data_IF_274159079119
#
_entry.id   IF_274159079119
#
_cell.length_a   1.000
_cell.length_b   1.000
_cell.length_c   1.000
_cell.angle_alpha   90.00
_cell.angle_beta   90.00
_cell.angle_gamma   90.00
#
_symmetry.space_group_name_H-M   'P 1'
#
loop_
_entity.id
_entity.type
_entity.pdbx_description
1 polymer ?
#
# COMPACT_ATOMS: atom_id res chain seq x y z
N UNK A 1 9.87 -19.66 1.49
CA UNK A 1 9.86 -20.14 0.22
C UNK A 1 10.48 -19.02 0.02
N UNK A 2 11.70 -18.41 -0.85
CA UNK A 2 11.88 -17.45 -1.63
C UNK A 2 10.60 -17.01 -2.86
N UNK A 3 10.05 -16.66 -2.64
CA UNK A 3 8.43 -16.06 -3.69
C UNK A 3 9.47 -15.38 -4.68
N UNK A 4 9.09 -16.16 -6.01
CA UNK A 4 10.32 -15.64 -7.61
C UNK A 4 9.60 -14.50 -7.61
N UNK A 5 9.26 -13.24 -7.23
CA UNK A 5 8.71 -12.04 -7.52
C UNK A 5 9.53 -11.25 -7.96
N UNK A 6 9.04 -9.90 -8.85
CA UNK A 6 9.50 -9.68 -9.65
C UNK A 6 10.37 -7.55 -8.84
N UNK A 7 9.82 -7.58 -8.14
CA UNK A 7 10.05 -6.87 -6.96
C UNK A 7 10.47 -6.95 -5.34
N UNK A 8 11.59 -6.10 -5.18
CA UNK A 8 11.37 -6.76 -3.81
C UNK A 8 9.87 -6.03 -2.80
N UNK A 9 10.27 -6.23 -2.04
CA UNK A 9 9.01 -5.73 -0.86
C UNK A 9 8.65 -4.36 -0.63
N UNK A 10 9.97 -3.51 -0.45
CA UNK A 10 10.59 -1.96 -0.55
C UNK A 10 9.94 -1.84 -1.81
N UNK A 11 10.33 -1.82 -3.42
CA UNK A 11 9.71 -1.48 -4.33
C UNK A 11 8.16 -1.64 -4.31
N UNK A 12 7.65 -3.10 -3.69
CA UNK A 12 6.52 -3.39 -3.69
C UNK A 12 5.54 -2.33 -3.06
N UNK A 13 6.03 -1.92 -1.88
CA UNK A 13 5.47 -0.78 -0.96
C UNK A 13 5.23 0.58 -1.72
N UNK A 14 6.64 0.55 -2.51
CA UNK A 14 6.45 1.76 -2.96
C UNK A 14 5.32 2.39 -4.06
N UNK A 15 5.48 1.44 -5.11
CA UNK A 15 4.20 1.11 -5.60
C UNK A 15 3.13 1.38 -4.86
N UNK A 16 2.17 0.18 -4.09
CA UNK A 16 1.28 0.41 -3.76
C UNK A 16 0.86 1.84 -2.61
N UNK A 17 1.89 2.35 -2.01
CA UNK A 17 1.70 3.66 -1.60
C UNK A 17 1.37 4.82 -2.81
N UNK A 18 2.07 4.34 -3.81
CA UNK A 18 1.48 5.28 -5.09
C UNK A 18 0.23 5.34 -5.60
N UNK A 19 -0.36 4.04 -5.92
CA UNK A 19 -2.05 3.81 -6.15
C UNK A 19 -2.62 4.56 -4.97
N UNK A 20 -2.39 4.11 -3.97
CA UNK A 20 -3.08 4.54 -2.49
C UNK A 20 -3.25 6.25 -2.58
N UNK A 21 -2.75 6.63 -3.14
CA UNK A 21 -2.48 8.32 -3.64
C UNK A 21 -3.37 8.63 -4.65
N UNK A 22 -2.74 7.84 -5.73
CA UNK A 22 -3.60 8.16 -7.22
C UNK A 22 -5.82 7.80 -6.92
N UNK A 23 -5.45 6.22 -6.01
CA UNK A 23 -6.37 6.80 -5.87
C UNK A 23 -7.88 7.65 -5.17
N UNK A 24 -7.10 8.21 -4.16
CA UNK A 24 -7.51 9.49 -3.73
C UNK A 24 -7.77 10.72 -3.96
N UNK A 25 -7.23 10.92 -5.72
CA UNK A 25 -7.27 11.86 -6.50
C UNK A 25 -8.73 11.37 -7.68
N UNK A 26 -9.45 10.20 -7.31
CA UNK A 26 -10.16 9.35 -8.31
C UNK A 26 -9.35 9.23 -9.82
N UNK A 27 -7.87 8.75 -9.53
CA UNK A 27 -7.28 8.02 -10.63
C UNK A 27 -7.28 6.97 -10.34
N UNK A 28 -7.81 5.93 -11.33
CA UNK A 28 -7.97 4.46 -11.36
C UNK A 28 -7.03 3.94 -12.26
N UNK A 29 -5.97 4.69 -12.46
CA UNK A 29 -4.77 3.93 -13.40
C UNK A 29 -3.76 4.65 -13.69
N UNK A 30 -2.42 4.17 -14.03
CA UNK A 30 -1.41 4.60 -13.90
C UNK A 30 -0.48 3.25 -14.02
N UNK A 31 1.15 3.61 -14.42
CA UNK A 31 2.20 2.92 -14.72
C UNK A 31 2.95 3.54 -14.03
N UNK A 32 4.36 2.91 -13.27
CA UNK A 32 5.64 3.31 -12.70
C UNK A 32 7.11 2.51 -13.43
N UNK A 33 7.97 2.76 -14.18
CA UNK A 33 8.28 2.53 -13.75
C UNK A 33 10.10 2.21 -12.98
N UNK A 34 10.04 1.14 -12.73
CA UNK A 34 11.28 1.02 -11.38
C UNK A 34 12.32 1.01 -12.00
N UNK A 35 13.44 1.81 -11.31
CA UNK A 35 14.47 2.24 -11.47
C UNK A 35 15.34 1.04 -11.28
N UNK A 36 16.29 0.05 -12.24
CA UNK A 36 17.19 -0.72 -12.02
C UNK A 36 17.97 -0.99 -11.26
N UNK A 37 18.13 -2.25 -10.05
CA UNK A 37 19.77 -2.27 -9.25
C UNK A 37 20.38 -2.62 -10.07
N UNK A 38 21.70 -2.42 -10.05
CA UNK A 38 23.12 -2.24 -10.70
C UNK A 38 23.29 -3.93 -11.48
N UNK A 39 23.17 -4.61 -10.38
CA UNK A 39 22.11 -6.45 -10.97
C UNK A 39 21.23 -6.69 -11.60
N UNK A 40 20.23 -5.79 -11.90
CA UNK A 40 18.96 -6.31 -13.01
C UNK A 40 19.64 -6.13 -14.19
N UNK A 41 19.37 -7.02 -15.05
CA UNK A 41 19.13 -6.73 -16.47
C UNK A 41 18.15 -6.10 -17.28
N UNK A 42 16.93 -5.65 -16.34
CA UNK A 42 16.06 -5.60 -16.74
C UNK A 42 14.95 -4.32 -15.51
N UNK A 43 14.51 -3.05 -15.81
CA UNK A 43 13.73 -2.23 -15.57
C UNK A 43 12.30 -2.93 -15.23
N UNK A 44 12.08 -2.92 -14.27
CA UNK A 44 10.74 -3.62 -13.56
C UNK A 44 9.57 -2.44 -14.28
N UNK A 45 8.41 -2.62 -15.06
CA UNK A 45 7.43 -1.83 -15.20
C UNK A 45 6.19 -2.19 -14.37
N UNK A 46 5.76 -1.40 -13.57
CA UNK A 46 4.55 -1.70 -12.82
C UNK A 46 3.46 -0.74 -13.68
N UNK A 47 2.21 -1.25 -14.43
CA UNK A 47 0.88 -0.49 -14.50
C UNK A 47 -0.44 -1.25 -13.97
N UNK A 48 -1.31 -0.36 -13.66
CA UNK A 48 -2.91 -0.92 -12.82
C UNK A 48 -3.76 0.13 -13.46
N UNK A 49 -4.93 -0.29 -13.69
CA UNK A 49 -6.10 0.31 -14.41
C UNK A 49 -6.79 -0.85 -13.66
N UNK A 50 -8.63 -0.70 -14.29
CA UNK A 50 -9.69 -1.28 -14.04
C UNK A 50 -9.58 -2.44 -13.90
N UNK A 51 -8.54 -3.24 -15.01
CA UNK A 51 -8.57 -4.62 -14.94
C UNK A 51 -7.54 -5.53 -14.21
N UNK A 52 -6.88 -4.27 -13.15
CA UNK A 52 -5.33 -4.98 -11.93
C UNK A 52 -4.39 -4.22 -12.37
N UNK A 53 -3.60 -4.96 -11.59
CA UNK A 53 -2.25 -4.46 -11.57
C UNK A 53 -0.92 -5.61 -12.19
N UNK A 54 -0.66 -5.58 -13.29
CA UNK A 54 0.61 -6.05 -13.94
C UNK A 54 2.09 -5.03 -13.61
N UNK A 55 2.66 -6.13 -13.13
CA UNK A 55 4.46 -6.27 -13.08
C UNK A 55 5.07 -7.29 -14.19
N UNK A 56 5.86 -6.08 -14.79
CA UNK A 56 6.83 -7.32 -15.85
C UNK A 56 8.10 -6.52 -16.36
N UNK A 57 9.00 -8.18 -16.93
CA UNK A 57 10.42 -6.99 -17.22
C UNK A 57 10.33 -8.02 -18.69
N UNK A 58 10.36 -7.03 -19.60
CA UNK A 58 10.38 -7.10 -20.97
C UNK A 58 11.27 -7.89 -21.04
N UNK A 59 12.62 -7.57 -21.04
CA UNK A 59 13.80 -8.46 -21.81
C UNK A 59 14.03 -9.75 -21.00
N UNK A 60 13.48 -10.24 -19.99
CA UNK A 60 12.93 -11.69 -19.09
C UNK A 60 12.19 -12.19 -19.20
N UNK A 61 10.95 -11.61 -20.30
CA UNK A 61 9.66 -12.19 -20.49
C UNK A 61 8.81 -12.75 -19.05
N UNK A 62 9.13 -11.92 -17.98
CA UNK A 62 8.73 -12.41 -16.29
C UNK A 62 7.65 -11.67 -16.22
N UNK A 63 6.55 -11.81 -16.04
CA UNK A 63 5.14 -11.05 -15.92
C UNK A 63 4.34 -11.64 -14.40
N UNK A 64 3.92 -10.93 -13.53
CA UNK A 64 2.81 -11.07 -13.00
C UNK A 64 1.29 -10.22 -13.35
N UNK A 65 0.82 -10.78 -13.00
CA UNK A 65 -0.39 -10.27 -12.98
C UNK A 65 -1.27 -10.59 -11.78
N UNK A 66 -2.09 -9.44 -11.50
CA UNK A 66 -2.94 -9.24 -10.09
C UNK A 66 -4.20 -8.65 -10.05
N UNK A 67 -5.58 -9.37 -9.98
CA UNK A 67 -6.64 -8.69 -10.32
C UNK A 67 -7.12 -7.60 -9.58
N UNK A 68 -6.53 -7.13 -8.78
CA UNK A 68 -6.85 -5.72 -8.23
C UNK A 68 -5.54 -5.54 -7.13
N UNK A 69 -5.43 -4.05 -6.58
CA UNK A 69 -4.63 -3.50 -5.51
C UNK A 69 -4.00 -4.24 -4.31
N UNK A 70 -5.35 -5.09 -4.09
CA UNK A 70 -5.29 -6.01 -2.59
C UNK A 70 -5.02 -7.14 -2.31
N UNK A 71 -5.01 -8.06 -4.54
CA UNK A 71 -4.40 -8.94 -4.45
C UNK A 71 -2.83 -8.88 -4.85
N UNK A 72 -2.21 -7.60 -5.50
CA UNK A 72 -0.96 -7.33 -5.48
C UNK A 72 -0.33 -7.22 -4.17
N UNK A 73 -0.81 -6.58 -3.08
CA UNK A 73 -0.73 -6.25 -1.43
C UNK A 73 0.03 -8.14 -0.87
N UNK A 74 -1.05 -8.52 -0.87
CA UNK A 74 -0.91 -9.52 -0.38
C UNK A 74 0.11 -10.42 -1.04
N UNK A 75 0.60 -11.08 -2.28
CA UNK A 75 1.65 -11.26 -2.64
C UNK A 75 2.67 -11.04 -2.29
N UNK A 76 2.95 -9.73 -2.59
CA UNK A 76 3.89 -9.09 -1.90
C UNK A 76 4.11 -8.90 -0.62
N UNK A 77 3.64 -9.56 0.46
CA UNK A 77 3.56 -9.50 1.80
C UNK A 77 3.26 -8.30 2.68
N UNK A 78 2.91 -6.86 2.07
CA UNK A 78 2.32 -5.79 2.12
C UNK A 78 1.04 -5.95 3.14
N UNK A 79 1.25 -5.79 4.28
CA UNK A 79 0.53 -5.40 5.06
C UNK A 79 -0.27 -4.59 4.50
N UNK A 80 -1.63 -4.41 4.20
CA UNK A 80 -2.86 -3.69 3.13
C UNK A 80 -3.09 -2.74 4.92
N UNK A 81 -2.56 -2.35 6.26
CA UNK A 81 -2.66 -1.76 7.03
C UNK A 81 -3.13 -0.19 6.34
N UNK A 82 -4.51 -0.41 6.72
CA UNK A 82 -5.03 0.56 6.63
C UNK A 82 -4.41 1.86 6.67
N UNK A 83 -4.80 3.40 6.34
CA UNK A 83 -3.99 4.57 6.36
C UNK A 83 -3.30 4.27 8.18
N UNK A 84 -2.29 4.70 8.37
CA UNK A 84 -1.64 4.55 9.47
C UNK A 84 -2.42 4.85 10.38
N UNK A 85 -3.22 4.42 11.27
CA UNK A 85 -3.97 4.60 12.41
C UNK A 85 -3.17 4.96 13.82
N UNK A 86 -2.57 5.81 13.88
CA UNK A 86 -2.43 5.91 15.11
C UNK A 86 -2.53 6.82 16.34
N UNK A 87 -2.61 6.35 17.33
CA UNK A 87 -3.58 6.34 18.54
C UNK A 87 -2.57 7.54 19.48
N UNK A 88 -3.16 8.43 20.13
CA UNK A 88 -2.84 9.34 20.83
C UNK A 88 -3.72 9.34 22.41
N UNK A 89 -2.81 9.31 23.73
CA UNK A 89 -3.23 9.85 24.53
C UNK A 89 -3.73 11.23 24.89
N UNK A 90 -4.60 12.12 25.12
CA UNK A 90 -4.63 13.48 26.23
C UNK A 90 -5.44 13.27 27.35
N UNK A 91 -4.68 13.74 28.10
CA UNK A 91 -4.92 13.96 29.17
C UNK A 91 -6.31 14.71 29.86
N UNK A 92 -7.62 13.98 30.40
CA UNK A 92 -8.75 14.95 30.54
C UNK A 92 -9.63 14.70 29.46
N UNK A 93 -9.03 14.38 28.09
CA UNK A 93 -10.05 13.88 27.06
C UNK A 93 -10.34 12.39 26.54
N UNK A 94 -8.69 11.54 26.85
CA UNK A 94 -9.06 10.28 26.47
C UNK A 94 -7.82 9.72 25.42
N UNK A 95 -8.58 8.48 25.26
CA UNK A 95 -7.34 8.27 23.55
C UNK A 95 -7.74 8.66 22.40
N UNK A 96 -7.54 8.89 21.44
CA UNK A 96 -8.07 9.92 19.90
C UNK A 96 -7.44 8.60 19.00
N UNK A 97 -7.88 8.46 17.86
CA UNK A 97 -6.90 7.86 16.54
C UNK A 97 -6.60 9.46 15.67
N UNK A 98 -5.45 8.92 15.34
CA UNK A 98 -4.91 10.28 14.72
C UNK A 98 -4.89 9.41 13.13
N UNK A 99 -5.37 10.59 11.84
CA UNK A 99 -5.44 10.23 10.36
C UNK A 99 -4.82 11.70 9.82
N UNK A 100 -4.64 11.48 8.78
CA UNK A 100 -3.43 12.63 7.95
C UNK A 100 -4.58 13.71 7.97
N UNK A 101 -6.52 13.48 8.41
CA UNK A 101 -7.51 15.02 8.75
C UNK A 101 -7.32 15.12 9.97
N UNK A 102 -6.68 14.70 10.95
CA UNK A 102 -6.88 15.42 12.61
C UNK A 102 -7.12 13.97 13.26
N UNK A 103 -7.23 14.56 14.80
CA UNK A 103 -7.27 13.90 15.84
C UNK A 103 -9.36 13.51 15.99
N UNK A 104 -9.40 12.30 16.05
CA UNK A 104 -10.90 11.76 16.09
C UNK A 104 -11.38 10.94 17.12
N UNK A 105 -12.48 11.46 18.01
CA UNK A 105 -13.32 10.41 18.88
C UNK A 105 -12.24 11.13 20.29
N UNK A 106 -13.15 9.91 21.68
CA UNK A 106 -12.81 10.01 22.17
C UNK A 106 -12.93 9.02 23.20
N UNK A 107 -11.70 8.32 23.07
CA UNK A 107 -12.02 6.43 23.63
C UNK A 107 -11.33 6.16 25.23
N UNK A 108 -12.04 5.59 25.81
CA UNK A 108 -11.68 4.72 26.99
C UNK A 108 -10.07 4.40 26.94
N UNK A 109 -10.17 3.85 26.12
CA UNK A 109 -8.83 2.78 25.34
C UNK A 109 -8.24 2.99 24.48
N UNK A 110 -6.87 2.71 24.25
CA UNK A 110 -5.92 2.51 22.82
C UNK A 110 -6.58 1.66 21.81
N UNK A 111 -7.08 0.43 22.30
CA UNK A 111 -7.66 -0.69 21.63
C UNK A 111 -8.90 -0.05 20.88
N UNK A 112 -10.06 0.44 21.25
CA UNK A 112 -11.25 0.87 21.00
C UNK A 112 -10.64 2.06 19.78
N UNK A 113 -9.66 3.22 20.26
CA UNK A 113 -9.24 3.80 19.12
C UNK A 113 -8.82 3.27 17.88
N UNK A 114 -7.92 2.91 18.36
CA UNK A 114 -7.45 1.87 16.78
C UNK A 114 -8.56 1.30 16.38
N UNK A 115 -9.60 0.47 16.86
CA UNK A 115 -10.19 -0.33 16.19
C UNK A 115 -11.35 1.17 15.41
N UNK A 116 -11.65 2.03 16.26
CA UNK A 116 -12.52 2.76 15.28
C UNK A 116 -11.98 3.56 14.69
N UNK A 117 -10.32 4.21 14.81
CA UNK A 117 -9.97 4.39 13.25
C UNK A 117 -9.88 3.68 12.06
N UNK A 118 -9.58 2.51 12.20
CA UNK A 118 -9.27 1.21 11.27
C UNK A 118 -10.73 1.28 10.37
N UNK A 119 -12.20 1.48 11.21
CA UNK A 119 -13.20 1.15 10.65
C UNK A 119 -13.78 2.71 10.04
N UNK A 120 -12.98 3.72 10.26
CA UNK A 120 -13.27 4.98 9.76
C UNK A 120 -12.47 5.09 8.43
N UNK A 121 -11.42 4.16 8.06
CA UNK A 121 -10.06 4.43 6.78
C UNK A 121 -10.69 3.78 5.87
#
# INVERSE_FOLDING_TARGET
>A
MQSNLILTTAQAQAVYSAMCALNNLGRVGGSVIIPKEPDQRDEPRVSWNFLGVTVHQDLTFHKEFYADQSAFAAAYGLDASAPEVTTQYTPGIGWQYVTQTGRHGNFETEAAALTAGRAAA
#
